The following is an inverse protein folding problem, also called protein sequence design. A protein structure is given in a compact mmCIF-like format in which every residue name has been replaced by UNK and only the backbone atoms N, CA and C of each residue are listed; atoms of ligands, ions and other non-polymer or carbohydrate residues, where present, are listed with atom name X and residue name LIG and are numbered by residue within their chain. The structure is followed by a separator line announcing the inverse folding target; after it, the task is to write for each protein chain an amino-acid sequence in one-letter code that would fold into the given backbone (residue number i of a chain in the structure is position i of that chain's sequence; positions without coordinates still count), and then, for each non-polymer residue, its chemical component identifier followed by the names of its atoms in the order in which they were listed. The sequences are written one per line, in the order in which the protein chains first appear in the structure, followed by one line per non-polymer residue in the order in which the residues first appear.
data_IF_944670420966
#
_entry.id   IF_944670420966
#
_cell.length_a   1.000
_cell.length_b   1.000
_cell.length_c   1.000
_cell.angle_alpha   90.00
_cell.angle_beta   90.00
_cell.angle_gamma   90.00
#
_symmetry.space_group_name_H-M   'P 1'
#
loop_
_entity.id
_entity.type
_entity.pdbx_description
1 polymer ?
#
# COMPACT_ATOMS: atom_id res chain seq x y z
N UNK A 1 -21.88 5.48 14.55
CA UNK A 1 -20.39 6.08 14.32
C UNK A 1 -21.36 7.41 12.92
N UNK A 2 -21.58 8.63 13.47
CA UNK A 2 -22.01 9.35 12.73
C UNK A 2 -21.53 9.57 11.34
N UNK A 3 -22.14 9.70 10.37
CA UNK A 3 -22.07 10.14 8.83
C UNK A 3 -20.59 11.18 8.34
N UNK A 4 -20.98 12.43 9.07
CA UNK A 4 -19.57 12.57 9.25
C UNK A 4 -18.24 12.04 9.81
N UNK A 5 -18.20 11.45 10.80
CA UNK A 5 -17.22 10.50 11.21
C UNK A 5 -16.73 9.49 10.42
N UNK A 6 -17.82 8.88 9.92
CA UNK A 6 -17.27 7.97 8.87
C UNK A 6 -16.69 8.37 7.71
N UNK A 7 -16.97 9.37 7.18
CA UNK A 7 -16.39 10.49 6.00
C UNK A 7 -14.95 10.86 6.14
N UNK A 8 -15.05 11.23 7.26
CA UNK A 8 -13.19 11.50 8.17
C UNK A 8 -12.57 10.58 7.99
N UNK A 9 -13.19 9.17 9.00
CA UNK A 9 -12.26 8.03 8.38
C UNK A 9 -11.91 7.19 7.68
N UNK A 10 -12.54 7.06 6.31
CA UNK A 10 -12.48 7.03 5.49
C UNK A 10 -11.41 7.57 4.65
N UNK A 11 -11.62 8.96 4.88
CA UNK A 11 -10.86 9.91 4.29
C UNK A 11 -9.22 10.09 4.57
N UNK A 12 -9.18 9.61 5.97
CA UNK A 12 -7.65 9.77 6.61
C UNK A 12 -6.88 8.31 6.55
N UNK A 13 -7.77 7.37 6.19
CA UNK A 13 -7.11 5.82 5.94
C UNK A 13 -6.79 6.09 4.21
N UNK A 14 -7.33 6.76 3.26
CA UNK A 14 -7.31 6.52 1.83
C UNK A 14 -6.28 7.77 1.58
N UNK A 15 -6.36 8.95 2.72
CA UNK A 15 -4.73 9.57 2.44
C UNK A 15 -3.76 8.86 3.15
N UNK A 16 -3.78 7.74 4.41
CA UNK A 16 -2.61 7.37 4.24
C UNK A 16 -2.14 6.57 3.62
N UNK A 17 -3.28 5.50 2.65
CA UNK A 17 -2.76 4.87 1.50
C UNK A 17 -2.24 5.85 0.39
N UNK A 18 -2.41 7.03 0.28
CA UNK A 18 -2.05 7.57 -0.90
C UNK A 18 0.00 8.30 -0.69
N UNK A 19 -0.33 8.52 0.67
CA UNK A 19 1.15 9.22 1.77
C UNK A 19 2.30 7.94 1.21
N UNK A 20 1.17 7.22 1.67
CA UNK A 20 2.84 6.03 2.06
C UNK A 20 3.13 5.01 0.57
N UNK A 21 2.60 5.54 -0.64
CA UNK A 21 2.49 5.09 -1.99
C UNK A 21 3.16 6.31 -2.34
N UNK A 22 2.92 7.17 -2.04
CA UNK A 22 4.20 8.70 -2.70
C UNK A 22 5.09 8.34 -2.21
N UNK A 23 5.00 8.32 -1.01
CA UNK A 23 6.57 8.53 -0.04
C UNK A 23 7.58 7.10 -0.85
N UNK A 24 6.96 6.23 -0.45
CA UNK A 24 7.75 4.98 -1.18
C UNK A 24 8.19 4.91 -2.55
N UNK A 25 7.25 5.78 -3.75
CA UNK A 25 7.32 5.78 -5.21
C UNK A 25 8.42 7.35 -5.18
N UNK A 26 8.76 8.06 -4.40
CA UNK A 26 9.61 8.74 -5.01
C UNK A 26 11.08 8.34 -3.98
N UNK A 27 11.01 7.53 -2.39
CA UNK A 27 12.13 6.81 -2.32
C UNK A 27 13.22 5.85 -3.14
N UNK A 28 12.33 4.98 -3.92
CA UNK A 28 12.86 4.11 -4.81
C UNK A 28 13.58 5.01 -5.92
N UNK A 29 13.59 6.08 -6.24
CA UNK A 29 14.22 6.53 -7.60
C UNK A 29 15.47 7.95 -6.88
N UNK A 30 15.72 7.91 -5.21
CA UNK A 30 16.68 8.96 -4.85
C UNK A 30 18.08 8.57 -5.04
N UNK A 31 18.70 9.16 -5.51
CA UNK A 31 20.11 8.05 -5.54
C UNK A 31 21.19 8.41 -4.04
N UNK A 32 21.70 7.05 -3.71
CA UNK A 32 22.38 6.45 -2.34
C UNK A 32 21.32 6.01 -1.64
N UNK A 33 19.61 6.17 -2.06
CA UNK A 33 18.99 4.66 -1.40
C UNK A 33 19.71 3.41 -1.79
N UNK A 34 20.23 2.59 -1.20
CA UNK A 34 20.15 1.58 -1.56
C UNK A 34 18.70 0.47 -1.28
N UNK A 35 18.18 -0.32 -2.35
CA UNK A 35 16.83 -1.20 -2.21
C UNK A 35 17.70 -2.28 -0.68
N UNK A 36 18.89 -2.37 -0.56
CA UNK A 36 18.50 -3.26 1.06
C UNK A 36 18.00 -2.11 2.14
N UNK A 37 18.44 -0.88 2.51
CA UNK A 37 17.93 -0.19 3.25
C UNK A 37 16.52 0.08 3.40
N UNK A 38 15.82 -0.26 2.07
CA UNK A 38 14.50 0.09 1.75
C UNK A 38 13.81 -1.02 2.18
N UNK A 39 14.41 -2.48 2.29
CA UNK A 39 13.49 -3.33 1.96
C UNK A 39 13.95 -3.86 3.72
N UNK A 40 15.35 -3.34 4.26
CA UNK A 40 15.04 -3.52 5.85
C UNK A 40 14.28 -2.24 6.71
N UNK A 41 14.18 -1.60 6.44
CA UNK A 41 13.21 -0.23 7.11
C UNK A 41 11.78 -0.58 7.09
N UNK A 42 11.10 -1.11 5.69
CA UNK A 42 9.99 -0.77 5.34
C UNK A 42 9.46 -2.47 5.60
N UNK A 43 10.20 -3.11 5.54
CA UNK A 43 10.22 -5.18 5.82
C UNK A 43 10.90 -5.71 6.62
N UNK A 44 11.85 -5.06 7.14
CA UNK A 44 12.26 -5.91 7.95
C UNK A 44 13.69 -7.01 7.18
N UNK A 45 13.45 -7.43 6.04
CA UNK A 45 14.15 -7.86 4.85
C UNK A 45 15.23 -7.64 5.10
N UNK A 46 16.15 -9.10 4.69
CA UNK A 46 17.60 -9.15 4.64
C UNK A 46 17.70 -9.18 2.69
N UNK A 47 18.22 -8.83 2.03
CA UNK A 47 18.05 -8.54 0.92
C UNK A 47 19.68 -8.42 0.36
N UNK A 48 19.72 -8.65 -0.69
CA UNK A 48 21.50 -8.38 -1.32
C UNK A 48 21.14 -7.89 -2.66
N UNK A 49 21.65 -6.39 -2.74
CA UNK A 49 21.02 -5.50 -3.92
C UNK A 49 22.11 -5.91 -4.67
N UNK A 50 21.47 -5.48 -5.77
CA UNK A 50 22.51 -5.92 -7.63
C UNK A 50 21.69 -4.77 -8.41
N UNK A 51 22.04 -4.85 -9.62
CA UNK A 51 21.81 -3.87 -10.85
C UNK A 51 20.20 -4.19 -11.04
N UNK A 52 19.99 -5.36 -11.03
CA UNK A 52 18.84 -6.17 -11.73
C UNK A 52 17.39 -5.83 -10.67
N UNK A 53 17.74 -5.76 -9.24
CA UNK A 53 16.90 -5.35 -8.01
C UNK A 53 16.84 -3.93 -8.16
N UNK A 54 17.61 -3.38 -8.28
CA UNK A 54 17.65 -1.74 -8.28
C UNK A 54 16.37 -1.27 -9.00
N UNK A 55 16.88 -1.64 -10.61
CA UNK A 55 16.33 -1.63 -11.71
C UNK A 55 14.58 -2.17 -11.45
N UNK A 56 14.18 -3.20 -10.71
CA UNK A 56 13.30 -3.41 -10.55
C UNK A 56 12.28 -2.53 -9.55
N UNK A 57 12.95 -2.45 -8.53
CA UNK A 57 12.74 -1.61 -7.30
C UNK A 57 12.02 0.03 -7.93
N UNK A 58 12.83 0.30 -9.02
CA UNK A 58 12.54 1.59 -9.62
C UNK A 58 11.32 1.76 -10.54
N UNK A 59 11.21 0.62 -10.92
CA UNK A 59 10.04 0.26 -11.96
C UNK A 59 8.58 0.30 -10.88
N UNK A 60 9.02 -0.72 -9.99
CA UNK A 60 7.66 -0.46 -8.69
C UNK A 60 7.62 0.75 -8.24
N UNK A 61 8.99 1.85 -7.87
CA UNK A 61 8.60 3.12 -7.51
C UNK A 61 8.04 3.90 -8.21
N UNK A 62 7.84 4.18 -9.63
CA UNK A 62 6.78 4.17 -10.50
C UNK A 62 5.16 4.09 -10.50
N UNK A 63 5.34 2.91 -10.34
CA UNK A 63 4.00 2.07 -10.19
C UNK A 63 3.14 2.90 -8.77
N UNK A 64 4.51 2.93 -7.78
CA UNK A 64 3.70 3.19 -6.03
C UNK A 64 3.26 4.76 -6.48
N UNK A 65 4.34 5.12 -7.08
CA UNK A 65 3.77 7.01 -7.32
C UNK A 65 2.40 7.45 -8.01
N UNK A 66 2.15 6.31 -9.62
CA UNK A 66 0.84 6.69 -9.85
C UNK A 66 -0.07 6.03 -9.16
N UNK A 67 0.25 5.25 -8.33
CA UNK A 67 -1.29 4.63 -7.34
C UNK A 67 -1.54 5.70 -6.58
N UNK A 68 -0.30 5.99 -5.90
CA UNK A 68 -0.67 7.54 -4.85
C UNK A 68 -1.25 8.37 -5.28
N UNK A 69 -0.86 8.51 -6.34
CA UNK A 69 -1.70 9.93 -7.22
C UNK A 69 -3.54 9.91 -7.62
N UNK A 70 -3.20 8.63 -7.87
CA UNK A 70 -4.37 7.99 -8.23
C UNK A 70 -5.80 8.17 -7.16
N UNK A 71 -4.74 7.63 -5.84
CA UNK A 71 -5.50 7.75 -4.28
C UNK A 71 -5.32 9.41 -4.14
N UNK A 72 -5.13 10.19 -4.14
CA UNK A 72 -5.20 11.27 -3.96
C UNK A 72 -7.04 12.23 -4.57
N UNK A 73 -6.91 11.72 -6.13
CA UNK A 73 -7.50 12.02 -6.51
C UNK A 73 -8.73 11.16 -6.38
N UNK A 74 -9.17 9.95 -5.96
CA UNK A 74 -10.14 9.23 -4.73
C UNK A 74 -10.46 9.86 -3.58
N UNK A 75 -8.90 10.80 -2.58
CA UNK A 75 -9.73 11.45 -1.16
C UNK A 75 -10.00 13.10 -1.47
N UNK A 76 -9.91 13.29 -2.76
CA UNK A 76 -10.58 14.88 -3.16
C UNK A 76 -12.19 14.59 -3.39
N UNK A 77 -12.43 13.97 -3.99
CA UNK A 77 -13.72 13.08 -4.83
C UNK A 77 -14.45 11.59 -4.70
N UNK A 78 -14.65 10.98 -3.61
CA UNK A 78 -14.36 9.63 -3.60
C UNK A 78 -15.80 9.02 -3.99
N UNK A 79 -17.01 9.76 -4.39
CA UNK A 79 -18.21 9.38 -5.26
C UNK A 79 -17.84 9.23 -6.59
N UNK A 80 -17.00 10.49 -6.91
CA UNK A 80 -16.49 10.35 -8.49
C UNK A 80 -15.91 9.38 -8.94
N UNK A 81 -14.91 8.98 -8.08
CA UNK A 81 -13.63 8.69 -8.40
C UNK A 81 -13.98 7.59 -7.75
N UNK A 82 -15.03 6.65 -7.34
CA UNK A 82 -15.44 5.14 -6.76
C UNK A 82 -14.70 3.65 -7.12
N UNK A 83 -14.33 3.87 -8.50
CA UNK A 83 -13.50 3.09 -9.52
C UNK A 83 -12.14 3.28 -8.72
N UNK A 84 -11.66 4.20 -8.75
CA UNK A 84 -10.04 3.91 -8.03
C UNK A 84 -9.75 3.61 -6.42
N UNK A 85 -11.11 3.61 -5.61
CA UNK A 85 -10.90 2.76 -4.03
C UNK A 85 -10.92 2.11 -4.05
N UNK A 86 -11.97 1.34 -5.39
CA UNK A 86 -12.59 0.17 -5.49
C UNK A 86 -11.25 -0.67 -6.68
N UNK A 87 -10.19 -0.54 -7.01
CA UNK A 87 -8.95 -0.68 -7.64
C UNK A 87 -8.43 -0.72 -6.26
N UNK A 88 -7.97 -0.27 -5.39
CA UNK A 88 -7.02 0.27 -4.21
C UNK A 88 -7.55 -1.09 -3.09
N UNK A 89 -8.53 -1.01 -3.32
CA UNK A 89 -9.00 -2.13 -2.04
C UNK A 89 -9.15 -3.85 -3.06
N UNK A 90 -9.35 -4.07 -4.29
CA UNK A 90 -8.75 -4.93 -4.87
C UNK A 90 -7.09 -5.48 -4.67
N UNK A 91 -6.45 -3.74 -5.46
CA UNK A 91 -5.00 -4.59 -5.05
C UNK A 91 -4.30 -4.89 -3.43
N UNK A 92 -5.34 -4.19 -2.21
CA UNK A 92 -4.81 -5.18 -0.90
C UNK A 92 -5.54 -6.37 -0.57
N UNK A 93 -6.12 -6.23 -1.34
CA UNK A 93 -6.41 -8.28 -1.27
C UNK A 93 -5.84 -9.22 -2.07
N UNK A 94 -5.67 -8.33 -3.48
CA UNK A 94 -5.12 -9.41 -3.93
C UNK A 94 -3.27 -9.51 -3.05
N UNK A 95 -2.78 -8.41 -2.78
CA UNK A 95 -1.60 -8.36 -1.49
C UNK A 95 -1.62 -9.15 -0.69
N UNK A 96 -2.62 -9.61 0.07
CA UNK A 96 -3.31 -9.85 1.10
C UNK A 96 -3.19 -11.76 0.99
N UNK A 97 -3.61 -11.74 -0.02
CA UNK A 97 -3.49 -13.46 -0.65
C UNK A 97 -2.45 -13.53 -1.21
N UNK A 98 -2.00 -12.92 -1.83
CA UNK A 98 -0.15 -13.14 -2.53
C UNK A 98 0.42 -13.50 -1.00
N UNK A 99 0.83 -12.56 0.23
CA UNK A 99 1.26 -13.18 1.18
C UNK A 99 0.30 -14.22 1.96
N UNK A 100 -0.59 -14.39 1.65
CA UNK A 100 -0.80 -15.86 2.45
C UNK A 100 -0.35 -16.83 1.37
N UNK A 101 -0.59 -17.09 0.22
CA UNK A 101 -0.06 -18.20 -0.43
C UNK A 101 1.38 -18.36 -0.51
N UNK A 102 2.01 -17.73 -0.51
CA UNK A 102 3.61 -17.42 -0.67
C UNK A 102 4.24 -16.86 1.02
N UNK A 103 3.41 -16.77 1.90
CA UNK A 103 4.23 -17.08 3.30
C UNK A 103 5.56 -17.48 3.36
N UNK A 104 5.86 -18.99 2.97
CA UNK A 104 6.86 -19.91 3.60
C UNK A 104 8.05 -19.51 2.42
N UNK A 105 7.64 -19.02 1.09
CA UNK A 105 8.62 -18.49 0.31
C UNK A 105 9.24 -17.31 0.57
N UNK A 106 8.08 -16.73 0.81
CA UNK A 106 8.61 -15.02 1.59
C UNK A 106 9.65 -14.93 2.15
N UNK A 107 9.14 -15.63 3.48
CA UNK A 107 9.87 -15.93 5.03
C UNK A 107 11.23 -16.07 4.75
N UNK A 108 11.30 -17.56 3.62
CA UNK A 108 12.86 -18.03 4.06
C UNK A 108 13.34 -17.05 2.35
N UNK A 109 13.03 -16.42 1.75
CA UNK A 109 14.07 -15.80 0.24
C UNK A 109 14.02 -14.78 1.42
N UNK A 110 13.40 -13.26 1.76
CA UNK A 110 13.84 -12.28 2.35
C UNK A 110 14.27 -12.20 3.74
N UNK A 111 14.11 -13.59 4.56
CA UNK A 111 14.17 -13.84 5.73
C UNK A 111 13.81 -12.35 7.03
N UNK A 112 12.78 -12.59 6.47
CA UNK A 112 11.17 -11.44 7.41
C UNK A 112 11.17 -12.06 8.37
N UNK A 113 11.39 -11.40 9.75
CA UNK A 113 10.53 -12.13 10.75
C UNK A 113 9.39 -12.20 11.15
N UNK A 114 8.88 -13.54 11.01
CA UNK A 114 7.43 -13.59 11.55
C UNK A 114 6.16 -12.65 11.71
N UNK A 115 6.77 -12.21 12.73
CA UNK A 115 5.96 -11.34 13.66
C UNK A 115 5.50 -10.52 12.68
N UNK A 116 6.62 -9.63 12.39
CA UNK A 116 6.77 -8.44 11.47
C UNK A 116 5.68 -8.65 9.91
N UNK A 117 5.86 -9.83 9.35
CA UNK A 117 5.13 -10.02 8.32
C UNK A 117 4.05 -10.41 8.29
N UNK A 118 3.33 -10.63 9.72
CA UNK A 118 1.81 -11.42 9.89
C UNK A 118 1.11 -9.66 10.36
N UNK A 119 2.23 -9.13 10.82
CA UNK A 119 1.47 -7.56 11.45
C UNK A 119 0.99 -6.87 10.13
N UNK A 120 1.84 -6.85 9.33
CA UNK A 120 1.53 -5.92 8.19
C UNK A 120 0.54 -6.03 6.77
N UNK A 121 0.16 -7.94 7.09
CA UNK A 121 -0.59 -8.75 6.70
C UNK A 121 -1.70 -8.41 6.85
N UNK A 122 -2.21 -8.11 8.48
CA UNK A 122 -2.78 -7.66 8.68
C UNK A 122 -3.57 -6.30 8.63
N UNK A 123 -2.39 -5.55 8.80
CA UNK A 123 -2.01 -4.12 8.80
C UNK A 123 -3.36 -3.71 7.01
N UNK A 124 -2.59 -4.43 5.99
CA UNK A 124 -3.01 -4.28 4.56
C UNK A 124 -4.59 -4.99 4.30
N UNK A 125 -5.03 -5.76 4.92
CA UNK A 125 -6.52 -6.29 5.15
C UNK A 125 -7.25 -5.41 6.14
N UNK A 126 -6.54 -5.27 7.19
CA UNK A 126 -7.73 -3.86 8.10
C UNK A 126 -7.64 -2.62 7.17
N UNK A 127 -7.18 -1.90 6.19
CA UNK A 127 -7.01 -1.06 5.46
C UNK A 127 -8.33 -1.52 4.68
N UNK A 128 -8.04 -2.45 3.70
CA UNK A 128 -9.19 -2.94 2.71
C UNK A 128 -10.08 -2.91 3.16
N UNK A 129 -10.48 -3.55 4.72
CA UNK A 129 -12.25 -3.66 4.99
C UNK A 129 -12.56 -2.19 5.21
N UNK A 130 -11.69 -1.18 5.60
CA UNK A 130 -12.03 -0.65 6.38
C UNK A 130 -12.13 0.77 4.89
N UNK A 131 -11.79 0.75 3.97
CA UNK A 131 -12.33 1.60 2.97
C UNK A 131 -13.42 0.87 2.32
N UNK A 132 -13.60 -0.63 2.02
CA UNK A 132 -14.67 -1.12 2.00
C UNK A 132 -15.81 -0.58 2.51
N UNK A 133 -15.89 -0.66 4.04
CA UNK A 133 -17.38 -0.29 4.87
C UNK A 133 -17.25 0.73 5.24
N UNK A 134 -16.40 1.84 4.41
CA UNK A 134 -16.41 3.29 5.33
C UNK A 134 -16.90 4.19 3.42
N UNK A 135 -17.05 3.45 2.54
CA UNK A 135 -16.66 4.10 1.36
C UNK A 135 -18.22 4.85 1.60
N UNK A 136 -18.02 5.93 1.06
CA UNK A 136 -19.62 7.13 0.87
C UNK A 136 -20.13 6.16 -0.52
N UNK A 137 -21.74 6.54 -0.11
CA UNK A 137 -22.92 5.97 -1.34
C UNK A 137 -22.65 7.22 -1.97
N UNK A 138 -23.06 6.91 -3.50
CA UNK A 138 -24.00 8.03 -4.40
C UNK A 138 -24.81 8.76 -3.61
N UNK A 139 -26.08 8.38 -2.89
CA UNK A 139 -27.04 8.78 -2.31
C UNK A 139 -26.78 9.80 -1.09
N UNK A 140 -25.10 10.04 -0.60
CA UNK A 140 -24.84 11.04 0.01
C UNK A 140 -24.15 12.59 -0.10
N UNK A 141 -24.70 13.42 -1.03
CA UNK A 141 -24.92 14.39 -1.89
C UNK A 141 -26.37 15.28 -1.61
#
# INVERSE_FOLDING_TARGET
MDELAKRVVFRLVLALVALAHIIIGIVAYIPGVSVENLAKTFYKASVISNPQLEHVTQMFGAYMLVMGILAIFALLNPVKNRAITNGIIILLVLRVLQRLFLAKQTLEIFRIPSGWYWSQTIFFFAIAIALFLLMPKKKEL
#
